data_IF_577277273719
#
_entry.id   IF_577277273719
#
_cell.length_a   1.000
_cell.length_b   1.000
_cell.length_c   1.000
_cell.angle_alpha   90.00
_cell.angle_beta   90.00
_cell.angle_gamma   90.00
#
_symmetry.space_group_name_H-M   'P 1'
#
loop_
_entity.id
_entity.type
_entity.pdbx_description
1 polymer ?
#
# COMPACT_ATOMS: atom_id res chain seq x y z
N UNK A 1 7.30 4.09 13.47
CA UNK A 1 6.71 2.64 12.88
C UNK A 1 7.21 1.81 13.00
N UNK A 2 6.81 -0.12 13.27
CA UNK A 2 7.76 -0.61 13.30
C UNK A 2 8.61 -1.53 12.33
N UNK A 3 10.19 -1.81 12.62
CA UNK A 3 10.64 -2.05 11.39
C UNK A 3 10.00 -3.29 10.88
N UNK A 4 9.32 -2.97 9.44
CA UNK A 4 8.64 -4.38 8.64
C UNK A 4 10.26 -4.99 8.35
N UNK A 5 10.24 -6.50 8.32
CA UNK A 5 11.31 -7.54 8.59
C UNK A 5 11.32 -7.57 7.05
N UNK A 6 12.65 -8.16 6.48
CA UNK A 6 12.88 -8.22 4.96
C UNK A 6 11.67 -9.28 4.60
N UNK A 7 10.97 -10.36 4.98
CA UNK A 7 10.41 -11.04 4.33
C UNK A 7 9.00 -10.31 4.10
N UNK A 8 8.57 -9.29 5.17
CA UNK A 8 7.66 -8.50 5.06
C UNK A 8 7.56 -7.59 3.91
N UNK A 9 8.86 -7.38 3.71
CA UNK A 9 8.71 -5.93 2.82
C UNK A 9 8.50 -6.82 1.26
N UNK A 10 9.37 -8.18 0.97
CA UNK A 10 9.37 -8.70 -0.17
C UNK A 10 7.91 -9.19 0.13
N UNK A 11 7.15 -9.91 0.34
CA UNK A 11 5.77 -10.46 0.21
C UNK A 11 5.25 -9.24 -0.18
N UNK A 12 4.90 -7.84 -0.21
CA UNK A 12 4.75 -6.63 -0.39
C UNK A 12 4.49 -6.12 -1.25
N UNK A 13 6.20 -6.21 -1.87
CA UNK A 13 6.10 -5.69 -3.33
C UNK A 13 5.72 -6.43 -4.02
N UNK A 14 6.55 -8.29 -4.10
CA UNK A 14 6.06 -9.11 -4.69
C UNK A 14 4.51 -9.23 -5.10
N UNK A 15 3.40 -9.03 -4.33
CA UNK A 15 2.00 -8.51 -4.49
C UNK A 15 1.66 -6.97 -5.43
N UNK A 16 2.66 -6.40 -4.99
CA UNK A 16 3.07 -4.75 -6.03
C UNK A 16 2.91 -4.79 -7.54
N UNK A 17 4.24 -6.15 -7.86
CA UNK A 17 5.26 -5.79 -8.85
C UNK A 17 4.88 -6.81 -9.70
N UNK A 18 4.78 -8.45 -9.69
CA UNK A 18 4.00 -9.21 -10.20
C UNK A 18 5.30 -10.12 -10.61
N UNK A 19 6.09 -10.92 -9.71
CA UNK A 19 7.52 -11.27 -9.82
C UNK A 19 7.75 -11.63 -11.17
N UNK A 20 8.87 -12.03 -11.71
CA UNK A 20 9.28 -12.92 -12.60
C UNK A 20 10.08 -14.14 -12.24
N UNK A 21 9.53 -15.15 -13.17
CA UNK A 21 9.93 -16.73 -12.93
C UNK A 21 10.93 -17.10 -12.12
N UNK A 22 12.08 -16.45 -12.65
CA UNK A 22 13.17 -16.38 -11.89
C UNK A 22 13.42 -16.03 -10.31
N UNK A 23 12.72 -15.02 -10.14
CA UNK A 23 12.12 -14.45 -8.47
C UNK A 23 11.48 -15.53 -7.40
N UNK A 24 10.73 -15.97 -8.35
CA UNK A 24 9.59 -16.61 -8.04
C UNK A 24 10.16 -18.83 -7.45
N UNK A 25 10.98 -19.08 -8.54
CA UNK A 25 12.04 -20.16 -8.11
C UNK A 25 13.39 -19.65 -7.31
N UNK A 26 13.65 -18.22 -7.08
CA UNK A 26 14.71 -17.69 -6.07
C UNK A 26 14.21 -18.10 -5.00
N UNK A 27 15.74 -19.20 -4.14
CA UNK A 27 15.73 -19.06 -2.55
C UNK A 27 15.99 -17.83 -1.82
N UNK A 28 15.26 -17.87 -0.39
CA UNK A 28 15.62 -16.44 0.36
C UNK A 28 16.80 -15.94 0.76
N UNK A 29 17.91 -16.93 0.42
CA UNK A 29 19.45 -16.01 0.06
C UNK A 29 19.86 -15.97 -0.99
N UNK A 30 19.20 -15.71 -2.04
CA UNK A 30 19.05 -15.26 -3.38
C UNK A 30 18.64 -14.06 -3.50
N UNK A 31 17.72 -13.68 -2.60
CA UNK A 31 16.61 -12.24 -2.60
C UNK A 31 17.18 -11.88 -1.80
N UNK A 32 17.39 -12.33 -0.64
CA UNK A 32 17.61 -11.41 0.58
C UNK A 32 18.98 -11.67 1.28
N UNK A 33 19.78 -10.84 1.75
CA UNK A 33 21.55 -10.83 1.81
C UNK A 33 21.42 -11.90 3.42
N UNK A 34 22.16 -12.23 3.81
CA UNK A 34 22.61 -13.28 5.14
C UNK A 34 23.54 -12.60 6.18
N UNK A 35 23.62 -11.37 5.57
CA UNK A 35 24.93 -10.93 6.35
C UNK A 35 26.39 -11.25 5.56
N UNK A 36 26.41 -12.22 5.35
CA UNK A 36 27.67 -12.49 4.50
C UNK A 36 28.30 -12.14 3.99
N UNK A 37 27.66 -10.55 2.75
CA UNK A 37 27.99 -10.32 1.45
C UNK A 37 28.66 -8.57 2.23
N UNK A 38 30.15 -8.47 0.86
CA UNK A 38 30.72 -7.08 1.34
C UNK A 38 29.73 -6.25 0.95
N UNK A 39 30.23 -4.92 0.52
CA UNK A 39 29.30 -4.00 0.33
C UNK A 39 28.84 -3.71 -1.39
N UNK A 40 29.68 -4.17 -2.33
CA UNK A 40 29.64 -4.21 -3.85
C UNK A 40 28.49 -5.01 -4.37
N UNK A 41 28.04 -5.82 -2.99
CA UNK A 41 26.69 -6.89 -3.32
C UNK A 41 25.81 -6.03 -3.24
N UNK A 42 25.46 -4.97 -2.85
CA UNK A 42 24.76 -3.59 -2.37
C UNK A 42 24.33 -2.22 -3.33
N UNK A 43 23.18 -1.64 -3.77
CA UNK A 43 23.21 -0.53 -4.53
C UNK A 43 23.08 0.12 -3.34
N UNK A 44 23.42 0.39 -2.54
CA UNK A 44 23.38 1.46 -1.18
C UNK A 44 24.95 1.14 -0.14
N UNK A 45 25.01 2.32 0.10
CA UNK A 45 26.07 2.19 1.48
C UNK A 45 25.15 1.85 2.80
N UNK A 46 24.10 1.62 3.02
CA UNK A 46 23.14 1.33 4.04
C UNK A 46 23.14 -0.44 4.00
N UNK A 47 23.15 -1.27 2.96
CA UNK A 47 23.09 -2.19 2.47
C UNK A 47 21.59 -2.55 2.35
N UNK A 48 20.86 -2.03 2.15
CA UNK A 48 19.02 -2.14 2.29
C UNK A 48 18.66 -3.03 0.69
N UNK A 49 19.54 -2.42 -0.17
CA UNK A 49 19.66 -2.85 -1.82
C UNK A 49 20.56 -4.08 -2.09
N UNK A 50 20.17 -5.28 -1.82
CA UNK A 50 21.35 -6.22 -2.90
C UNK A 50 20.91 -6.55 -4.06
N UNK A 51 21.90 -6.36 -4.46
CA UNK A 51 22.30 -6.56 -6.02
C UNK A 51 22.90 -7.66 -6.79
N UNK A 52 23.38 -8.73 -5.87
CA UNK A 52 24.74 -9.37 -5.96
C UNK A 52 23.57 -10.91 -6.75
N UNK A 53 22.39 -11.20 -6.93
CA UNK A 53 21.42 -12.28 -7.79
C UNK A 53 20.90 -11.31 -9.03
N UNK A 54 20.64 -11.49 -10.12
CA UNK A 54 19.04 -11.42 -11.01
C UNK A 54 18.22 -10.87 -9.88
N UNK A 55 17.86 -12.01 -8.68
CA UNK A 55 15.93 -12.24 -7.98
C UNK A 55 16.83 -10.46 -6.83
N UNK A 56 17.81 -10.72 -6.61
CA UNK A 56 18.16 -9.54 -5.20
C UNK A 56 17.85 -8.24 -6.46
N UNK A 57 18.55 -8.05 -7.12
CA UNK A 57 18.70 -7.03 -8.13
C UNK A 57 16.70 -6.79 -8.47
N UNK A 58 15.80 -7.60 -8.80
CA UNK A 58 14.77 -7.31 -9.14
C UNK A 58 14.12 -6.86 -7.98
N UNK A 59 14.18 -7.79 -6.45
CA UNK A 59 13.60 -7.02 -5.92
C UNK A 59 13.77 -5.78 -4.84
N UNK A 60 15.15 -5.23 -5.39
CA UNK A 60 16.03 -4.31 -4.56
C UNK A 60 15.25 -3.13 -5.62
N UNK A 61 14.92 -2.91 -6.70
CA UNK A 61 14.39 -2.73 -7.45
C UNK A 61 12.84 -2.25 -7.07
N UNK A 62 12.20 -3.11 -6.58
CA UNK A 62 10.49 -3.22 -6.34
C UNK A 62 10.24 -2.57 -5.14
N UNK A 63 11.61 -2.55 -4.27
CA UNK A 63 11.26 -2.15 -2.91
C UNK A 63 11.72 -0.52 -3.21
N UNK A 64 12.40 -0.55 -4.04
CA UNK A 64 12.98 1.19 -4.16
C UNK A 64 11.91 1.75 -4.79
N UNK A 65 11.14 0.88 -5.56
CA UNK A 65 9.77 1.63 -6.52
C UNK A 65 8.81 2.11 -5.24
N UNK A 66 8.58 1.30 -4.49
CA UNK A 66 7.73 1.15 -3.52
C UNK A 66 8.19 2.13 -2.19
N UNK A 67 9.23 2.40 -1.71
CA UNK A 67 9.47 3.48 -0.72
C UNK A 67 9.29 4.89 -1.53
N UNK A 68 8.24 5.22 -0.65
CA UNK A 68 7.48 6.36 -1.38
C UNK A 68 8.53 7.72 -1.00
N UNK A 69 9.74 8.07 -0.86
CA UNK A 69 10.65 9.33 -0.74
C UNK A 69 11.58 9.26 -1.76
N UNK A 70 11.92 9.63 -2.85
CA UNK A 70 12.93 10.20 -4.12
C UNK A 70 13.66 11.36 -3.37
N UNK A 71 13.07 11.77 -2.16
CA UNK A 71 14.19 13.12 -2.28
C UNK A 71 15.37 13.43 -2.13
N UNK A 72 16.11 12.72 -1.65
CA UNK A 72 17.57 12.37 -1.43
C UNK A 72 18.76 12.02 -2.56
N UNK A 73 19.57 12.65 -2.34
CA UNK A 73 20.63 12.62 -3.52
C UNK A 73 21.60 11.37 -3.58
N UNK A 74 20.90 10.05 -2.50
CA UNK A 74 21.88 9.03 -2.57
C UNK A 74 20.35 8.07 -3.12
N UNK A 75 19.27 8.85 -3.48
CA UNK A 75 18.40 7.86 -4.06
C UNK A 75 18.60 7.82 -5.47
N UNK A 76 19.36 8.64 -6.43
CA UNK A 76 19.81 8.66 -7.56
C UNK A 76 21.02 8.20 -7.73
N UNK A 77 21.87 7.65 -6.79
CA UNK A 77 22.69 6.65 -6.80
C UNK A 77 22.28 5.48 -6.34
N UNK A 78 21.61 4.73 -5.74
CA UNK A 78 21.08 4.16 -5.85
C UNK A 78 20.16 3.19 -6.63
N UNK A 79 19.36 4.14 -7.56
CA UNK A 79 18.72 3.51 -8.73
C UNK A 79 19.67 3.69 -9.77
N UNK A 80 20.50 4.26 -9.83
CA UNK A 80 21.69 4.05 -10.92
C UNK A 80 22.51 2.47 -10.71
N UNK A 81 23.06 2.31 -9.54
CA UNK A 81 23.62 1.06 -9.51
C UNK A 81 22.16 0.08 -9.61
N UNK A 82 21.39 0.04 -9.12
CA UNK A 82 19.80 -1.34 -9.62
C UNK A 82 20.16 -1.39 -11.26
N UNK A 83 20.45 -0.06 -11.94
CA UNK A 83 19.69 -0.22 -13.22
C UNK A 83 21.04 -0.90 -14.26
N UNK A 84 22.40 -0.85 -13.68
CA UNK A 84 23.61 -1.03 -13.94
C UNK A 84 23.83 -3.00 -13.86
N UNK A 85 23.37 -3.03 -12.48
CA UNK A 85 23.61 -4.52 -11.99
C UNK A 85 22.49 -5.06 -12.84
N UNK A 86 21.20 -4.83 -12.92
CA UNK A 86 20.08 -5.09 -14.10
C UNK A 86 20.52 -5.64 -15.41
N UNK A 87 21.44 -4.38 -16.00
CA UNK A 87 21.62 -4.36 -17.08
C UNK A 87 22.96 -5.99 -17.43
N UNK A 88 23.71 -6.33 -15.96
CA UNK A 88 24.91 -6.86 -15.88
C UNK A 88 23.90 -8.09 -15.75
N UNK A 89 22.78 -8.51 -15.59
CA UNK A 89 22.06 -9.68 -15.17
C UNK A 89 20.88 -9.98 -16.59
N UNK A 90 20.67 -9.19 -17.72
CA UNK A 90 20.07 -9.11 -18.81
C UNK A 90 18.22 -8.78 -18.30
N UNK A 91 18.46 -8.54 -16.99
CA UNK A 91 16.47 -8.08 -16.61
C UNK A 91 16.44 -6.51 -16.68
N UNK A 92 17.20 -5.76 -17.27
CA UNK A 92 16.72 -4.85 -17.34
C UNK A 92 14.93 -4.48 -17.90
N UNK A 93 14.69 -5.35 -18.87
CA UNK A 93 13.16 -4.89 -18.85
C UNK A 93 12.39 -5.41 -18.14
N UNK A 94 12.98 -5.89 -16.79
CA UNK A 94 11.62 -6.47 -15.93
C UNK A 94 11.91 -5.56 -14.94
N UNK A 95 13.13 -4.77 -14.62
CA UNK A 95 13.36 -3.32 -13.63
C UNK A 95 12.35 -2.60 -14.20
N UNK A 96 12.77 -1.79 -15.26
CA UNK A 96 12.33 -0.73 -16.17
C UNK A 96 10.43 -1.18 -15.72
N UNK A 97 9.94 -2.37 -16.27
CA UNK A 97 8.65 -2.28 -16.21
C UNK A 97 8.16 -1.87 -14.78
N UNK A 98 8.66 -2.59 -13.83
CA UNK A 98 8.54 -2.00 -12.22
C UNK A 98 8.56 -0.57 -12.12
N UNK A 99 9.46 0.23 -12.57
CA UNK A 99 9.68 1.42 -12.23
C UNK A 99 8.37 2.24 -13.38
N UNK A 100 8.49 1.98 -14.03
CA UNK A 100 6.59 2.05 -14.73
C UNK A 100 6.10 2.13 -14.26
N UNK A 101 5.21 0.98 -13.43
CA UNK A 101 4.06 0.56 -13.01
C UNK A 101 4.36 1.33 -11.63
N UNK A 102 5.36 1.82 -10.93
CA UNK A 102 5.58 2.43 -9.89
C UNK A 102 5.28 4.17 -10.38
N UNK A 103 5.74 4.28 -11.47
CA UNK A 103 5.62 6.11 -11.61
C UNK A 103 4.15 5.85 -12.13
N UNK A 104 3.43 4.85 -12.55
CA UNK A 104 1.76 5.12 -12.68
C UNK A 104 1.40 5.25 -11.45
N UNK A 105 2.06 5.08 -10.13
CA UNK A 105 1.25 5.06 -8.93
C UNK A 105 1.65 6.63 -8.98
N UNK A 106 -0.10 7.15 -9.11
CA UNK A 106 -0.30 8.40 -8.64
C UNK A 106 0.27 9.22 -7.07
N UNK A 107 1.06 9.72 -6.91
CA UNK A 107 0.79 10.75 -5.95
C UNK A 107 -0.31 11.22 -5.02
N UNK A 108 -0.61 10.45 -4.53
CA UNK A 108 -2.31 10.21 -3.50
C UNK A 108 -1.49 11.65 -2.61
N UNK A 109 -0.74 12.04 -2.16
CA UNK A 109 -0.11 13.16 -0.95
C UNK A 109 -0.91 14.81 -1.23
N UNK A 110 -0.76 14.79 -2.70
CA UNK A 110 -1.49 16.50 -2.86
C UNK A 110 -3.14 16.58 -3.11
N UNK A 111 -3.65 14.97 -3.02
CA UNK A 111 -5.29 15.37 -3.23
C UNK A 111 -6.01 15.91 -2.50
N UNK A 112 -7.34 16.40 -2.05
CA UNK A 112 -7.94 16.79 -1.16
C UNK A 112 -8.37 15.30 -0.38
N UNK A 113 -9.06 15.82 0.81
CA UNK A 113 -9.55 14.84 1.48
C UNK A 113 -11.28 14.02 1.11
N UNK A 114 -11.77 14.92 0.07
CA UNK A 114 -12.86 14.37 -0.56
C UNK A 114 -12.26 13.53 -1.07
N UNK A 115 -11.36 13.34 -2.09
CA UNK A 115 -10.81 12.44 -2.45
C UNK A 115 -10.49 10.54 -2.09
N UNK A 116 -10.76 10.41 -0.94
CA UNK A 116 -11.06 9.15 -0.05
C UNK A 116 -11.91 9.06 0.63
N UNK A 117 -12.23 7.63 0.23
CA UNK A 117 -13.29 7.28 1.46
C UNK A 117 -12.94 6.79 2.64
N UNK A 118 -11.65 6.56 3.16
CA UNK A 118 -11.40 5.96 4.72
C UNK A 118 -10.48 7.54 5.36
N UNK A 119 -11.02 8.34 6.38
CA UNK A 119 -9.69 9.31 6.84
C UNK A 119 -9.33 8.62 8.34
N UNK A 120 -7.96 8.47 8.39
CA UNK A 120 -7.89 8.06 10.08
C UNK A 120 -7.50 9.07 10.43
N UNK A 121 -8.17 9.38 11.82
CA UNK A 121 -7.73 10.01 12.67
C UNK A 121 -7.73 10.11 13.68
N UNK A 122 -6.37 11.26 14.01
CA UNK A 122 -5.33 11.47 15.59
C UNK A 122 -6.85 11.44 16.79
N UNK A 123 -5.73 11.33 17.78
CA UNK A 123 -6.75 11.40 19.02
C UNK A 123 -7.50 12.91 19.29
N UNK A 124 -6.57 13.80 18.68
CA UNK A 124 -7.25 15.19 18.38
C UNK A 124 -8.11 15.62 16.73
N UNK A 125 -8.72 14.43 16.58
CA UNK A 125 -9.25 14.84 15.15
C UNK A 125 -8.64 15.39 14.03
N UNK A 126 -7.20 15.14 13.95
CA UNK A 126 -6.67 15.50 12.75
C UNK A 126 -6.44 13.87 11.78
N UNK A 127 -6.87 14.45 10.51
CA UNK A 127 -6.31 12.88 9.74
C UNK A 127 -4.99 12.70 9.63
N UNK A 128 -4.92 11.85 9.81
CA UNK A 128 -3.16 11.33 9.90
C UNK A 128 -3.32 10.05 8.93
N UNK A 129 -4.30 9.62 8.33
CA UNK A 129 -3.78 9.05 6.96
C UNK A 129 -5.29 8.76 6.10
N UNK A 130 -4.95 8.70 5.30
CA UNK A 130 -6.08 8.78 3.72
C UNK A 130 -5.96 7.27 3.30
N UNK A 131 -6.88 6.41 2.99
CA UNK A 131 -6.80 5.29 2.55
C UNK A 131 -8.20 5.31 1.82
N UNK A 132 -8.18 4.21 0.61
CA UNK A 132 -9.28 4.02 -0.45
C UNK A 132 -9.68 5.78 -1.33
N UNK A 133 -9.11 5.50 -1.96
CA UNK A 133 -8.92 6.84 -2.97
C UNK A 133 -10.21 6.56 -4.04
N UNK A 134 -11.21 7.70 -4.37
CA UNK A 134 -12.08 7.31 -4.99
C UNK A 134 -12.52 8.50 -6.10
N UNK A 135 -11.52 8.82 -7.12
CA UNK A 135 -11.50 9.85 -7.56
C UNK A 135 -12.18 9.72 -8.74
N UNK A 136 -12.31 8.52 -9.41
CA UNK A 136 -12.57 8.06 -10.62
C UNK A 136 -13.68 6.86 -10.55
N UNK A 137 -14.64 6.31 -11.73
CA UNK A 137 -15.56 5.28 -11.38
C UNK A 137 -14.75 3.61 -11.73
N UNK A 138 -13.47 3.69 -11.68
CA UNK A 138 -12.66 2.39 -11.14
C UNK A 138 -12.35 2.14 -9.51
N UNK A 139 -12.47 3.12 -9.15
CA UNK A 139 -11.57 3.81 -7.52
C UNK A 139 -12.65 3.57 -6.71
N UNK A 140 -14.34 4.20 -7.50
CA UNK A 140 -14.72 4.05 -6.42
C UNK A 140 -15.57 2.78 -6.15
N UNK A 141 -15.81 1.72 -7.48
CA UNK A 141 -15.88 0.44 -7.21
C UNK A 141 -14.78 -0.23 -6.09
N UNK A 142 -13.89 -0.01 -6.52
CA UNK A 142 -12.82 -0.91 -5.70
C UNK A 142 -12.84 -0.38 -4.07
N UNK A 143 -13.22 0.94 -3.85
CA UNK A 143 -12.94 1.02 -2.64
C UNK A 143 -14.70 0.77 -1.80
N UNK A 144 -15.57 0.71 -2.65
CA UNK A 144 -16.81 -0.07 -2.32
C UNK A 144 -16.77 -1.65 -1.87
N UNK A 145 -16.43 -2.47 -2.71
CA UNK A 145 -16.07 -3.88 -2.90
C UNK A 145 -14.64 -3.93 -1.48
N UNK A 146 -13.55 -2.99 -1.96
CA UNK A 146 -13.16 -3.10 -0.13
C UNK A 146 -13.57 -2.61 1.39
N UNK A 147 -14.35 -2.19 1.13
CA UNK A 147 -15.30 -1.23 2.24
C UNK A 147 -15.94 -2.44 2.89
N UNK A 148 -16.78 -3.15 1.80
CA UNK A 148 -17.57 -4.80 2.17
C UNK A 148 -16.76 -5.78 2.59
N UNK A 149 -15.55 -5.92 2.10
CA UNK A 149 -14.50 -6.76 2.73
C UNK A 149 -13.74 -6.39 3.87
N UNK A 150 -14.08 -5.30 4.36
CA UNK A 150 -13.22 -5.15 5.67
C UNK A 150 -14.56 -4.53 6.63
N UNK A 151 -15.44 -5.00 6.61
CA UNK A 151 -17.03 -4.45 7.29
C UNK A 151 -16.24 -5.44 8.82
N UNK A 152 -15.91 -6.55 8.96
CA UNK A 152 -15.60 -6.87 10.40
C UNK A 152 -14.24 -5.80 11.06
N UNK A 153 -13.52 -5.33 10.35
CA UNK A 153 -12.08 -5.28 10.96
C UNK A 153 -11.99 -4.09 11.61
N UNK A 154 -13.30 -2.92 10.75
CA UNK A 154 -13.29 -1.59 11.23
C UNK A 154 -14.43 -1.28 11.94
N UNK A 155 -14.57 -0.04 12.84
CA UNK A 155 -15.26 0.43 13.47
C UNK A 155 -16.90 1.03 12.51
N UNK A 156 -17.73 0.82 13.19
CA UNK A 156 -19.31 1.19 12.82
C UNK A 156 -18.90 2.84 12.16
N UNK A 157 -18.55 3.54 12.64
CA UNK A 157 -18.49 5.36 12.55
C UNK A 157 -17.29 5.18 11.65
N UNK A 158 -15.95 4.67 10.99
CA UNK A 158 -15.60 4.52 10.20
C UNK A 158 -16.12 4.08 9.13
N UNK A 159 -16.84 3.46 8.90
CA UNK A 159 -17.70 2.15 7.98
C UNK A 159 -18.94 3.18 7.46
N UNK A 160 -19.52 3.91 8.24
CA UNK A 160 -20.84 4.80 7.46
C UNK A 160 -20.24 5.85 7.20
N UNK A 161 -19.24 7.16 7.71
CA UNK A 161 -18.39 7.63 6.81
C UNK A 161 -17.82 7.37 5.58
N UNK A 162 -17.32 5.88 5.25
CA UNK A 162 -16.80 5.55 4.33
C UNK A 162 -17.79 5.70 3.06
N UNK A 163 -18.39 4.79 3.69
CA UNK A 163 -20.09 4.08 2.99
C UNK A 163 -20.75 5.24 2.32
N UNK A 164 -21.13 6.58 3.10
CA UNK A 164 -21.81 7.97 2.75
C UNK A 164 -20.84 8.61 1.62
N UNK A 165 -19.27 8.73 1.68
CA UNK A 165 -18.38 9.45 0.83
C UNK A 165 -18.41 8.42 -0.11
N UNK A 166 -18.24 7.03 -0.52
CA UNK A 166 -18.44 5.72 -1.79
C UNK A 166 -19.73 6.26 -2.50
N UNK A 167 -21.03 6.31 -1.98
CA UNK A 167 -22.13 6.77 -2.26
C UNK A 167 -22.60 8.23 -2.80
N UNK A 168 -22.32 9.38 -2.24
CA UNK A 168 -21.87 10.76 -2.44
C UNK A 168 -21.41 11.19 -3.95
N UNK A 169 -19.61 10.27 -3.88
CA UNK A 169 -18.98 10.41 -4.94
C UNK A 169 -19.55 9.80 -6.36
N UNK A 170 -20.23 8.28 -5.71
CA UNK A 170 -21.00 7.21 -7.43
C UNK A 170 -21.70 8.60 -7.71
N UNK A 171 -22.71 8.98 -6.81
CA UNK A 171 -23.92 10.21 -7.43
C UNK A 171 -23.15 10.98 -8.49
N UNK A 172 -22.21 12.03 -7.86
CA UNK A 172 -21.93 13.14 -8.02
C UNK A 172 -20.90 12.64 -9.56
N UNK A 173 -20.55 11.29 -9.89
CA UNK A 173 -19.93 11.01 -11.53
C UNK A 173 -20.52 10.16 -11.94
N UNK A 174 -21.88 9.81 -11.71
CA UNK A 174 -22.90 9.20 -12.39
C UNK A 174 -22.33 7.59 -12.29
N UNK A 175 -21.91 7.40 -11.27
CA UNK A 175 -21.50 5.57 -11.68
C UNK A 175 -22.51 4.50 -11.27
N UNK A 176 -22.58 3.55 -12.14
CA UNK A 176 -23.57 2.29 -11.31
C UNK A 176 -22.55 1.56 -10.60
N UNK A 177 -22.98 1.49 -9.32
CA UNK A 177 -22.61 0.40 -8.54
C UNK A 177 -22.81 -0.91 -8.40
N UNK A 178 -24.19 -0.89 -8.72
CA UNK A 178 -24.93 -2.07 -8.67
C UNK A 178 -25.75 -2.31 -7.73
N UNK A 179 -27.24 -3.23 -7.74
CA UNK A 179 -28.28 -3.06 -6.52
C UNK A 179 -27.81 -3.55 -5.27
N UNK A 180 -26.95 -4.93 -6.04
CA UNK A 180 -26.45 -5.19 -4.24
C UNK A 180 -25.34 -4.74 -3.34
N UNK A 181 -24.04 -4.03 -4.30
CA UNK A 181 -23.08 -3.10 -3.34
C UNK A 181 -23.77 -1.77 -2.91
N UNK A 182 -24.55 -0.72 -3.55
CA UNK A 182 -25.78 0.25 -3.38
C UNK A 182 -26.19 -0.23 -2.31
N UNK A 183 -26.67 -1.26 -1.77
CA UNK A 183 -28.12 -1.64 -1.01
C UNK A 183 -26.73 -1.90 -0.04
N UNK A 184 -25.86 -2.74 -0.26
CA UNK A 184 -25.09 -2.93 1.11
C UNK A 184 -24.24 -1.52 1.78
N UNK A 185 -23.94 -0.89 1.00
CA UNK A 185 -23.35 0.12 1.26
C UNK A 185 -24.64 1.57 1.58
N UNK A 186 -25.65 1.41 1.71
CA UNK A 186 -27.11 2.21 1.68
C UNK A 186 -27.28 1.78 3.52
N UNK A 187 -27.13 0.48 3.60
CA UNK A 187 -27.27 -0.21 5.03
C UNK A 187 -26.03 0.03 5.81
N UNK A 188 -24.88 0.36 5.27
CA UNK A 188 -23.52 0.58 6.06
C UNK A 188 -23.74 2.01 6.48
N UNK A 189 -24.14 2.95 5.51
CA UNK A 189 -24.11 4.45 6.07
C UNK A 189 -25.67 4.75 6.94
N UNK A 190 -25.78 3.35 7.51
CA UNK A 190 -27.10 3.51 8.33
C UNK A 190 -28.17 4.37 7.75
N UNK A 191 -28.45 4.85 6.15
CA UNK A 191 -29.62 5.36 5.34
C UNK A 191 -30.81 4.03 5.32
N UNK A 192 -31.79 4.64 6.60
CA UNK A 192 -32.66 3.13 6.27
C UNK A 192 -33.51 2.74 7.83
N UNK A 193 -32.59 2.22 8.16
CA UNK A 193 -32.68 1.27 9.58
C UNK A 193 -32.01 1.93 10.93
N UNK A 194 -33.59 2.09 12.07
CA UNK A 194 -33.43 2.95 12.87
C UNK A 194 -31.61 2.52 13.61
N UNK A 195 -31.26 3.75 14.33
CA UNK A 195 -30.39 3.81 14.74
C UNK A 195 -30.51 3.21 15.89
N UNK A 196 -28.99 1.60 16.37
CA UNK A 196 -29.33 0.55 17.38
C UNK A 196 -28.78 1.43 18.64
N UNK A 197 -29.97 1.20 19.60
CA UNK A 197 -29.31 2.08 20.51
C UNK A 197 -27.94 1.81 21.03
N UNK A 198 -27.51 3.08 21.57
CA UNK A 198 -25.75 3.17 21.62
C UNK A 198 -25.66 1.86 23.05
N UNK A 199 -24.49 1.14 22.28
CA UNK A 199 -23.72 -0.08 23.45
C UNK A 199 -22.68 0.89 23.63
N UNK A 200 -22.43 0.72 25.42
CA UNK A 200 -22.06 1.61 26.11
C UNK A 200 -20.71 2.17 25.80
N UNK A 201 -20.02 2.49 26.69
CA UNK A 201 -18.29 3.12 26.22
C UNK A 201 -17.32 2.51 25.83
N UNK A 202 -17.06 3.25 24.58
CA UNK A 202 -15.73 2.24 24.15
C UNK A 202 -14.67 2.39 25.33
N UNK A 203 -14.08 1.10 25.52
CA UNK A 203 -13.33 0.60 26.13
C UNK A 203 -11.96 1.00 25.48
N UNK A 204 -10.60 1.60 26.47
CA UNK A 204 -9.82 1.87 25.18
C UNK A 204 -8.99 0.48 25.19
N UNK A 205 -8.56 0.68 23.71
CA UNK A 205 -7.31 -0.64 23.48
C UNK A 205 -6.76 -0.14 24.58
N UNK A 206 -6.16 -1.88 25.15
CA UNK A 206 -5.08 -1.95 26.14
C UNK A 206 -4.18 -1.73 25.13
N UNK A 207 -2.87 -0.54 25.82
CA UNK A 207 -1.49 -0.05 25.67
C UNK A 207 -0.79 -1.63 25.40
N UNK A 208 -0.02 -1.76 24.40
CA UNK A 208 0.87 -2.77 24.29
C UNK A 208 1.84 -2.92 25.31
N UNK A 209 2.06 -3.91 25.79
CA UNK A 209 3.03 -3.75 26.84
C UNK A 209 4.65 -3.22 26.51
N UNK A 210 5.44 -2.37 26.80
CA UNK A 210 7.15 -2.19 26.61
C UNK A 210 7.55 -3.39 27.21
N UNK A 211 8.54 -3.88 26.24
CA UNK A 211 9.68 -4.95 26.94
C UNK A 211 10.64 -4.92 27.55
N UNK A 212 11.11 -5.35 28.44
CA UNK A 212 12.33 -4.74 29.20
C UNK A 212 13.55 -4.62 28.87
#
# INVERSE_FOLDING_TARGET
MPNKTPHQRYHRVAQLFDPPAYVKEASDGEILDDGSRGREAFADPERLYPIHTKAATWYSAATFADDASPSSSATAAVRRNIVAAAAGFGIGRDVEAVFAKAAGREDLSGLPNSDFAVLDRDDRGRVAARSLPIRDAREVKQAAETLTAWAHASTFDVRREAAGRILEKAAALGIDLGAALESSLQATAAMGRGRPTRAGPHTPRPRRPTPP
#
